data_IF_131045352325
#
_entry.id   IF_131045352325
#
_cell.length_a   1.000
_cell.length_b   1.000
_cell.length_c   1.000
_cell.angle_alpha   90.00
_cell.angle_beta   90.00
_cell.angle_gamma   90.00
#
_symmetry.space_group_name_H-M   'P 1'
#
loop_
_entity.id
_entity.type
_entity.pdbx_description
1 polymer ?
#
# COMPACT_ATOMS: atom_id res chain seq x y z
N UNK A 1 5.58 9.61 59.25
CA UNK A 1 4.64 8.37 59.98
C UNK A 1 5.68 7.45 58.62
N UNK A 2 6.26 6.33 59.28
CA UNK A 2 6.69 5.55 58.26
C UNK A 2 5.40 4.60 57.59
N UNK A 3 5.61 4.33 56.31
CA UNK A 3 4.81 3.48 55.47
C UNK A 3 5.20 1.97 55.96
N UNK A 4 5.56 1.46 56.85
CA UNK A 4 6.31 0.66 57.43
C UNK A 4 4.49 0.16 58.27
N UNK A 5 4.69 1.43 59.13
CA UNK A 5 3.94 1.42 60.42
C UNK A 5 2.20 1.46 60.00
N UNK A 6 1.59 1.75 58.80
CA UNK A 6 0.36 1.51 57.85
C UNK A 6 0.01 -0.03 57.72
N UNK A 7 1.01 -0.72 57.68
CA UNK A 7 0.53 -2.24 56.98
C UNK A 7 0.45 -3.10 58.28
N UNK A 8 0.78 -2.61 59.40
CA UNK A 8 0.38 -3.46 60.82
C UNK A 8 -1.14 -3.04 61.07
N UNK A 9 -1.80 -2.30 60.54
CA UNK A 9 -3.41 -2.35 60.37
C UNK A 9 -4.18 -2.59 59.25
N UNK A 10 -3.73 -3.50 58.36
CA UNK A 10 -4.16 -3.90 57.05
C UNK A 10 -4.89 -5.58 57.41
N UNK A 11 -5.89 -5.98 57.61
CA UNK A 11 -6.41 -7.14 57.76
C UNK A 11 -5.56 -8.40 57.25
N UNK A 12 -5.38 -9.36 57.87
CA UNK A 12 -4.61 -10.31 57.10
C UNK A 12 -5.35 -10.72 55.87
N UNK A 13 -6.42 -11.24 56.28
CA UNK A 13 -7.48 -11.78 54.93
C UNK A 13 -7.56 -10.69 53.98
N UNK A 14 -7.66 -9.18 53.83
CA UNK A 14 -7.36 -8.38 52.82
C UNK A 14 -5.53 -8.53 51.77
N UNK A 15 -5.05 -8.41 52.81
CA UNK A 15 -3.60 -8.62 52.39
C UNK A 15 -3.64 -10.41 51.73
N UNK A 16 -3.99 -11.16 51.76
CA UNK A 16 -4.47 -12.69 51.21
C UNK A 16 -5.26 -12.81 49.83
N UNK A 17 -6.24 -12.04 50.36
CA UNK A 17 -7.21 -11.27 48.94
C UNK A 17 -6.50 -10.37 47.80
N UNK A 18 -5.61 -9.75 48.67
CA UNK A 18 -4.88 -8.82 47.48
C UNK A 18 -3.76 -9.35 47.12
N UNK A 19 -3.32 -10.15 47.49
CA UNK A 19 -2.24 -10.90 47.02
C UNK A 19 -2.61 -12.27 45.75
N UNK A 20 -3.74 -13.21 46.52
CA UNK A 20 -4.50 -13.98 45.52
C UNK A 20 -4.49 -13.38 44.25
N UNK A 21 -5.27 -12.21 44.46
CA UNK A 21 -5.55 -11.53 42.75
C UNK A 21 -4.48 -10.97 42.30
N UNK A 22 -3.75 -10.53 43.08
CA UNK A 22 -2.47 -10.09 41.79
C UNK A 22 -1.78 -11.74 41.17
N UNK A 23 -1.62 -12.74 42.14
CA UNK A 23 -1.28 -14.17 41.52
C UNK A 23 -2.21 -14.08 40.17
N UNK A 24 -3.31 -13.99 40.32
CA UNK A 24 -4.53 -14.86 39.22
C UNK A 24 -4.01 -13.33 38.14
N UNK A 25 -3.98 -11.99 38.49
CA UNK A 25 -3.75 -11.24 37.29
C UNK A 25 -1.97 -10.97 36.82
N UNK A 26 -1.05 -12.42 37.24
CA UNK A 26 0.10 -12.53 36.66
C UNK A 26 -0.21 -13.86 35.89
N UNK A 27 -1.02 -14.65 36.43
CA UNK A 27 -1.03 -15.97 35.68
C UNK A 27 -2.35 -15.24 34.42
N UNK A 28 -3.14 -14.27 34.11
CA UNK A 28 -4.22 -13.72 33.53
C UNK A 28 -3.17 -12.98 32.08
N UNK A 29 -2.17 -12.31 32.66
CA UNK A 29 -1.13 -11.83 31.99
C UNK A 29 -0.32 -12.82 31.00
N UNK A 30 0.29 -13.92 31.85
CA UNK A 30 1.10 -14.97 31.31
C UNK A 30 0.27 -15.81 30.16
N UNK A 31 -1.29 -16.23 30.63
CA UNK A 31 -1.85 -16.62 29.35
C UNK A 31 -1.99 -15.61 28.20
N UNK A 32 -2.24 -14.31 28.42
CA UNK A 32 -2.66 -12.94 27.22
C UNK A 32 -0.71 -12.89 26.48
N UNK A 33 -0.09 -13.04 27.11
CA UNK A 33 1.42 -12.87 26.70
C UNK A 33 1.87 -14.27 26.36
N UNK A 34 0.83 -15.31 26.00
CA UNK A 34 1.31 -16.43 25.46
C UNK A 34 0.81 -15.65 23.69
N UNK A 35 1.86 -14.98 22.95
CA UNK A 35 2.13 -15.07 21.67
C UNK A 35 2.62 -16.59 21.69
N UNK A 36 1.94 -17.68 20.99
CA UNK A 36 2.65 -19.04 20.70
C UNK A 36 3.70 -18.48 20.10
N UNK A 37 4.72 -18.91 20.47
CA UNK A 37 6.89 -18.78 19.99
C UNK A 37 6.27 -19.49 18.90
N UNK A 38 6.08 -18.29 17.73
CA UNK A 38 5.85 -18.78 16.61
C UNK A 38 7.39 -19.69 15.79
N UNK A 39 7.35 -20.33 16.53
CA UNK A 39 8.59 -21.64 15.70
C UNK A 39 8.38 -21.24 14.29
N UNK A 40 9.48 -20.15 13.69
CA UNK A 40 10.01 -19.48 12.57
C UNK A 40 9.38 -20.68 11.29
N UNK A 41 9.58 -22.14 11.94
CA UNK A 41 9.13 -23.31 11.00
C UNK A 41 7.97 -23.81 10.93
N UNK A 42 6.75 -23.18 11.54
CA UNK A 42 5.36 -23.84 11.66
C UNK A 42 4.96 -22.45 10.61
N UNK A 43 5.15 -21.47 10.55
CA UNK A 43 4.95 -20.36 9.72
C UNK A 43 5.82 -20.38 8.37
N UNK A 44 6.77 -20.84 8.48
CA UNK A 44 7.28 -21.46 7.11
C UNK A 44 7.13 -22.67 6.87
N UNK A 45 6.51 -23.56 7.36
CA UNK A 45 5.61 -24.95 7.19
C UNK A 45 4.40 -24.99 6.85
N UNK A 46 3.37 -23.56 6.77
CA UNK A 46 2.10 -23.32 6.42
C UNK A 46 2.34 -22.42 5.04
N UNK A 47 2.95 -21.68 4.42
CA UNK A 47 3.87 -21.19 3.62
C UNK A 47 4.23 -22.41 2.73
N UNK A 48 4.76 -23.41 3.09
CA UNK A 48 5.45 -24.73 2.45
C UNK A 48 3.98 -25.35 1.91
N UNK A 49 2.86 -25.65 3.24
CA UNK A 49 1.95 -26.20 2.41
C UNK A 49 1.24 -25.53 2.12
N UNK A 50 0.98 -24.11 2.03
CA UNK A 50 0.21 -23.03 0.50
C UNK A 50 1.01 -23.09 -0.40
N UNK A 51 1.89 -23.78 -0.47
CA UNK A 51 2.95 -24.23 -1.54
C UNK A 51 2.32 -25.26 -2.63
N UNK A 52 1.67 -25.86 -2.14
CA UNK A 52 0.73 -27.09 -2.43
C UNK A 52 -1.09 -27.10 -3.08
N UNK A 53 -1.15 -25.75 -2.84
CA UNK A 53 -1.84 -25.14 -3.60
C UNK A 53 -1.46 -25.12 -4.86
N UNK A 54 -1.83 -26.50 -5.28
CA UNK A 54 -2.17 -26.49 -7.03
C UNK A 54 -3.30 -25.20 -7.51
N UNK A 55 -2.64 -24.50 -7.86
CA UNK A 55 -3.19 -23.29 -8.89
C UNK A 55 -3.49 -24.43 -10.30
N UNK A 56 -4.86 -24.65 -10.19
CA UNK A 56 -4.90 -25.25 -11.94
C UNK A 56 -4.28 -24.67 -12.57
N UNK A 57 -3.38 -25.46 -13.54
CA UNK A 57 -2.86 -24.61 -14.35
C UNK A 57 -3.60 -23.41 -15.13
N UNK A 58 -3.08 -21.98 -15.99
CA UNK A 58 -3.68 -21.34 -16.65
C UNK A 58 -4.20 -21.63 -16.94
N UNK A 59 -5.47 -21.48 -17.16
CA UNK A 59 -6.44 -21.49 -18.03
C UNK A 59 -7.25 -20.19 -18.26
N UNK A 60 -6.67 -19.14 -17.90
CA UNK A 60 -7.00 -17.70 -18.09
C UNK A 60 -6.81 -16.57 -19.40
N UNK A 61 -5.28 -17.68 -19.78
CA UNK A 61 -4.72 -17.21 -21.74
C UNK A 61 -6.09 -16.34 -22.52
N UNK A 62 -7.00 -17.70 -22.57
CA UNK A 62 -8.10 -17.34 -23.77
C UNK A 62 -9.28 -16.48 -23.55
N UNK A 63 -9.64 -16.43 -22.36
CA UNK A 63 -10.32 -15.21 -22.06
C UNK A 63 -10.08 -13.81 -21.92
N UNK A 64 -8.70 -13.95 -21.12
CA UNK A 64 -7.72 -12.62 -21.27
C UNK A 64 -7.59 -12.12 -22.65
N UNK A 65 -7.09 -12.47 -23.23
CA UNK A 65 -7.19 -12.67 -25.04
C UNK A 65 -7.85 -12.20 -25.83
N UNK A 66 -8.84 -12.82 -25.87
CA UNK A 66 -10.38 -12.54 -26.17
C UNK A 66 -10.93 -11.27 -25.73
N UNK A 67 -10.65 -11.02 -24.28
CA UNK A 67 -10.90 -9.61 -23.68
C UNK A 67 -9.82 -8.56 -24.26
N UNK A 68 -8.38 -8.88 -24.13
CA UNK A 68 -7.90 -7.54 -24.77
C UNK A 68 -7.94 -7.48 -26.35
N UNK A 69 -8.72 -8.33 -27.01
CA UNK A 69 -8.63 -8.05 -28.37
C UNK A 69 -10.22 -7.24 -28.60
N UNK A 70 -11.04 -7.34 -28.26
CA UNK A 70 -12.26 -7.35 -28.19
C UNK A 70 -11.67 -5.85 -27.71
N UNK A 71 -11.15 -5.45 -26.97
CA UNK A 71 -11.13 -3.98 -26.41
C UNK A 71 -9.92 -2.82 -27.41
N UNK A 72 -8.99 -3.68 -28.51
CA UNK A 72 -8.28 -3.26 -29.46
C UNK A 72 -9.21 -3.17 -30.20
N UNK A 73 -9.87 -3.64 -30.75
CA UNK A 73 -11.03 -3.05 -31.78
C UNK A 73 -11.86 -2.53 -31.46
N UNK A 74 -12.49 -2.61 -30.67
CA UNK A 74 -13.51 -1.15 -29.88
C UNK A 74 -12.50 -0.09 -30.15
N UNK A 75 -11.23 -0.03 -29.65
CA UNK A 75 -10.37 1.49 -29.83
C UNK A 75 -10.45 1.73 -31.41
N UNK A 76 -9.99 0.45 -32.19
CA UNK A 76 -9.36 0.72 -33.66
C UNK A 76 -11.22 1.23 -34.36
N UNK A 77 -12.26 0.95 -34.37
CA UNK A 77 -13.95 1.18 -34.34
C UNK A 77 -13.78 2.58 -34.57
N UNK A 78 -13.66 3.14 -33.00
CA UNK A 78 -14.26 4.26 -32.58
C UNK A 78 -12.50 5.44 -33.01
N UNK A 79 -11.88 5.20 -33.91
CA UNK A 79 -10.69 5.62 -34.77
C UNK A 79 -11.19 5.95 -36.16
N UNK A 80 -12.32 5.73 -36.51
CA UNK A 80 -12.70 6.08 -37.90
C UNK A 80 -13.16 7.62 -38.08
N UNK A 81 -13.64 7.81 -39.09
CA UNK A 81 -13.43 9.47 -39.39
C UNK A 81 -14.62 10.33 -39.20
N UNK A 82 -15.19 10.32 -37.88
CA UNK A 82 -16.49 11.11 -37.76
C UNK A 82 -15.99 12.90 -36.97
N UNK A 83 -15.55 13.55 -37.97
CA UNK A 83 -15.67 14.45 -37.51
C UNK A 83 -16.63 15.29 -37.83
N UNK A 84 -17.60 15.96 -36.63
CA UNK A 84 -18.37 16.98 -36.44
C UNK A 84 -18.88 16.77 -34.79
N UNK A 85 -19.20 17.40 -33.71
CA UNK A 85 -19.72 17.59 -32.32
C UNK A 85 -19.11 16.74 -31.07
N UNK A 86 -17.77 16.80 -31.30
CA UNK A 86 -17.13 16.26 -30.07
C UNK A 86 -16.84 16.99 -29.32
N UNK A 87 -17.35 18.53 -29.03
CA UNK A 87 -16.70 18.81 -27.80
C UNK A 87 -16.89 17.55 -26.97
N UNK A 88 -15.78 16.76 -27.12
CA UNK A 88 -15.62 15.53 -26.00
C UNK A 88 -15.54 15.98 -24.64
N UNK A 89 -15.97 15.35 -23.89
CA UNK A 89 -16.19 15.85 -22.56
C UNK A 89 -14.46 15.20 -22.26
N UNK A 90 -13.94 15.93 -22.12
CA UNK A 90 -12.24 15.69 -21.78
C UNK A 90 -12.45 14.66 -20.55
N UNK A 91 -11.83 14.17 -20.71
CA UNK A 91 -11.69 13.26 -19.04
C UNK A 91 -10.73 14.15 -18.11
N UNK A 92 -11.53 14.13 -16.87
CA UNK A 92 -11.22 14.97 -15.96
C UNK A 92 -9.77 14.40 -15.60
N UNK A 93 -8.72 15.84 -14.71
CA UNK A 93 -7.64 15.58 -14.62
C UNK A 93 -7.91 15.08 -13.28
N UNK A 94 -6.15 14.16 -13.24
CA UNK A 94 -6.31 12.76 -11.82
C UNK A 94 -6.47 13.41 -10.61
N UNK A 95 -7.50 13.12 -9.54
CA UNK A 95 -8.02 14.04 -8.49
C UNK A 95 -6.93 13.72 -7.61
N UNK A 96 -5.92 14.76 -6.84
CA UNK A 96 -4.71 14.42 -6.14
C UNK A 96 -3.46 14.10 -6.96
N UNK A 97 -2.91 14.26 -8.17
CA UNK A 97 -2.19 13.94 -8.62
C UNK A 97 -1.16 15.15 -8.39
N UNK A 98 0.08 14.99 -8.98
CA UNK A 98 0.99 16.87 -8.93
C UNK A 98 1.40 16.48 -10.06
N UNK A 99 1.91 17.95 -11.06
CA UNK A 99 2.32 18.47 -12.02
C UNK A 99 3.83 17.63 -11.58
N UNK A 100 4.11 16.98 -12.90
CA UNK A 100 5.84 17.19 -13.31
C UNK A 100 5.74 17.37 -14.64
N UNK A 101 5.76 19.01 -14.65
CA UNK A 101 6.17 19.56 -16.10
C UNK A 101 4.81 18.90 -16.69
N UNK A 102 4.66 18.49 -18.24
CA UNK A 102 3.32 17.78 -19.14
C UNK A 102 2.69 17.36 -18.86
N UNK A 103 3.54 15.85 -17.77
CA UNK A 103 2.56 14.98 -16.90
C UNK A 103 1.84 15.38 -15.65
N UNK A 104 0.76 15.13 -14.98
CA UNK A 104 0.25 15.11 -14.13
C UNK A 104 0.41 13.55 -13.50
N UNK A 105 0.49 13.19 -12.33
CA UNK A 105 1.29 11.85 -11.72
C UNK A 105 0.61 11.73 -10.47
N UNK A 106 0.09 10.62 -10.23
CA UNK A 106 -0.43 10.04 -8.56
C UNK A 106 0.44 8.72 -8.33
N UNK A 107 0.38 8.36 -7.21
CA UNK A 107 1.39 7.67 -6.90
C UNK A 107 0.07 6.70 -6.05
N UNK A 108 -0.12 5.31 -6.95
CA UNK A 108 -0.76 4.24 -6.44
C UNK A 108 -0.39 3.36 -5.38
N UNK A 109 0.75 2.80 -5.49
CA UNK A 109 1.42 2.08 -4.11
C UNK A 109 2.77 2.37 -4.51
N UNK A 110 3.38 1.56 -3.22
CA UNK A 110 5.19 1.19 -3.88
C UNK A 110 5.49 -0.29 -2.62
N UNK A 111 6.19 -1.31 -4.00
CA UNK A 111 6.65 -2.34 -3.68
C UNK A 111 7.38 -2.35 -3.27
N UNK A 112 7.58 -3.13 -1.90
CA UNK A 112 9.26 -3.39 -1.29
C UNK A 112 9.09 -4.88 -1.19
N UNK A 113 10.16 -5.49 -1.87
CA UNK A 113 10.48 -6.48 -2.02
C UNK A 113 11.83 -7.08 -0.81
N UNK A 114 10.97 -7.92 -0.09
CA UNK A 114 11.62 -8.07 1.18
C UNK A 114 13.05 -8.50 0.95
N UNK A 115 13.41 -9.38 -0.20
CA UNK A 115 14.60 -10.14 -0.13
C UNK A 115 15.45 -9.21 -0.77
N UNK A 116 15.13 -8.31 -1.69
CA UNK A 116 16.60 -7.49 -2.36
C UNK A 116 16.23 -5.92 -1.78
N UNK A 117 15.47 -5.58 -0.61
CA UNK A 117 14.71 -4.38 -0.57
C UNK A 117 14.85 -3.50 -1.84
N UNK A 118 14.26 -3.68 -2.64
CA UNK A 118 14.20 -2.90 -3.99
C UNK A 118 13.22 -2.04 -3.83
N UNK A 119 12.68 -1.04 -4.25
CA UNK A 119 11.47 -0.55 -4.18
C UNK A 119 10.85 -0.01 -5.28
N UNK A 120 9.85 -0.29 -5.54
CA UNK A 120 9.34 0.02 -7.32
C UNK A 120 7.63 0.92 -6.75
N UNK A 121 7.88 2.38 -7.34
CA UNK A 121 6.60 2.83 -7.45
C UNK A 121 5.52 2.85 -8.29
N UNK A 122 4.30 2.21 -8.32
CA UNK A 122 3.94 2.10 -9.26
C UNK A 122 2.61 3.56 -9.18
N UNK A 123 2.40 4.16 -10.25
CA UNK A 123 2.25 5.44 -10.74
C UNK A 123 0.81 5.49 -11.92
N UNK A 124 -0.16 6.08 -11.71
CA UNK A 124 -0.83 7.03 -12.91
C UNK A 124 -0.35 8.23 -13.32
N UNK A 125 0.13 8.21 -15.00
CA UNK A 125 0.48 9.27 -15.15
C UNK A 125 -0.58 9.83 -16.62
N UNK A 126 -0.57 11.35 -16.43
CA UNK A 126 -1.72 11.80 -17.15
C UNK A 126 -0.79 12.52 -18.15
N UNK A 127 -1.12 12.54 -19.55
CA UNK A 127 -0.73 14.14 -20.17
C UNK A 127 -1.96 14.61 -19.87
N UNK A 128 -1.10 16.39 -19.07
CA UNK A 128 -2.39 17.52 -18.96
C UNK A 128 -2.86 18.49 -20.79
N UNK A 129 -2.57 17.26 -21.91
CA UNK A 129 -2.95 18.04 -22.79
C UNK A 129 -4.09 17.14 -23.39
N UNK A 130 -3.31 15.73 -23.73
CA UNK A 130 -4.53 14.65 -24.44
C UNK A 130 -5.17 13.97 -23.14
N UNK A 131 -5.11 14.10 -21.94
CA UNK A 131 -6.03 13.40 -20.94
C UNK A 131 -5.47 11.96 -20.73
N UNK A 132 -4.64 11.26 -21.48
CA UNK A 132 -4.95 9.84 -21.47
C UNK A 132 -4.35 10.02 -20.26
N UNK A 133 -4.25 8.10 -19.83
CA UNK A 133 -3.85 8.22 -18.30
C UNK A 133 -2.51 6.92 -18.80
N UNK A 134 -2.01 6.51 -18.14
CA UNK A 134 -1.19 5.53 -18.48
C UNK A 134 -0.49 5.00 -16.63
N UNK A 135 -0.46 3.48 -16.85
CA UNK A 135 0.05 3.35 -15.47
C UNK A 135 1.47 3.08 -15.79
N UNK A 136 2.35 3.51 -14.88
CA UNK A 136 4.08 3.79 -15.17
C UNK A 136 4.75 2.97 -13.98
N UNK A 137 6.20 2.69 -14.27
CA UNK A 137 6.34 2.08 -12.08
C UNK A 137 8.01 2.61 -12.76
N UNK A 138 8.22 3.39 -11.50
CA UNK A 138 9.41 3.76 -11.58
C UNK A 138 10.60 3.58 -10.26
N UNK A 139 11.73 3.15 -10.42
CA UNK A 139 12.74 3.00 -9.28
C UNK A 139 13.88 4.08 -9.07
N UNK A 140 14.71 4.06 -7.91
CA UNK A 140 15.58 4.86 -7.94
C UNK A 140 16.28 5.08 -9.16
N UNK A 141 16.61 6.28 -9.25
CA UNK A 141 17.93 7.03 -10.15
C UNK A 141 17.41 6.95 -11.86
N UNK A 142 15.47 6.52 -12.34
CA UNK A 142 15.24 6.18 -13.35
C UNK A 142 14.32 7.54 -13.39
N UNK A 143 14.24 7.73 -14.23
CA UNK A 143 13.79 8.78 -15.40
C UNK A 143 11.85 9.27 -15.24
N UNK A 144 11.67 10.19 -15.53
CA UNK A 144 10.55 10.67 -16.35
C UNK A 144 10.71 11.92 -16.60
N UNK A 145 10.12 11.78 -17.64
CA UNK A 145 10.95 13.53 -18.68
C UNK A 145 12.11 13.70 -18.10
N UNK A 146 11.79 15.32 -18.04
CA UNK A 146 12.93 15.59 -17.05
C UNK A 146 13.33 15.98 -15.84
N UNK A 147 12.78 14.72 -15.17
CA UNK A 147 12.47 14.84 -13.99
C UNK A 147 13.11 12.92 -13.87
N UNK A 148 14.29 13.35 -12.54
CA UNK A 148 14.71 11.62 -12.05
C UNK A 148 14.65 11.28 -10.58
N UNK A 149 14.29 10.21 -10.40
CA UNK A 149 13.95 9.71 -9.21
C UNK A 149 14.61 9.69 -8.22
N UNK A 150 14.74 11.00 -7.71
CA UNK A 150 16.08 10.80 -5.99
C UNK A 150 15.74 9.87 -5.04
N UNK A 151 14.24 9.41 -4.40
CA UNK A 151 14.18 8.50 -3.20
C UNK A 151 12.60 8.24 -3.79
N UNK A 152 12.84 6.69 -3.23
CA UNK A 152 11.92 5.50 -3.11
C UNK A 152 11.59 5.80 -1.75
N UNK A 153 9.79 5.99 -0.96
CA UNK A 153 10.23 5.79 0.55
C UNK A 153 8.72 5.14 0.39
N UNK A 154 8.51 4.39 2.18
CA UNK A 154 7.10 3.84 2.12
C UNK A 154 6.00 4.74 1.59
N UNK A 155 5.72 5.92 1.84
CA UNK A 155 4.48 6.78 1.44
C UNK A 155 4.24 7.69 0.41
N UNK A 156 6.00 7.91 -0.32
CA UNK A 156 5.91 8.90 -1.47
C UNK A 156 7.17 8.31 -2.11
N UNK A 157 7.11 9.21 -3.25
CA UNK A 157 8.27 9.07 -4.20
C UNK A 157 8.87 10.53 -4.38
N UNK A 158 10.22 10.46 -4.68
CA UNK A 158 10.91 12.39 -4.86
C UNK A 158 11.65 11.83 -6.23
N UNK A 159 10.82 12.83 -6.71
CA UNK A 159 11.58 13.37 -8.11
C UNK A 159 12.46 14.87 -8.12
N UNK A 160 13.61 14.53 -8.59
CA UNK A 160 14.88 15.62 -9.14
C UNK A 160 15.21 16.08 -10.17
N UNK A 161 15.04 18.04 -10.51
CA UNK A 161 14.83 18.37 -11.77
C UNK A 161 16.11 19.49 -11.03
N UNK A 162 17.06 19.32 -11.69
CA UNK A 162 17.99 20.33 -11.30
C UNK A 162 18.06 20.41 -9.82
N UNK A 163 17.96 21.42 -9.11
CA UNK A 163 18.04 22.12 -7.85
C UNK A 163 16.80 22.02 -7.30
N UNK A 164 15.37 21.72 -7.97
CA UNK A 164 13.74 21.18 -7.69
C UNK A 164 13.87 19.90 -7.39
N UNK A 165 13.15 19.81 -6.15
CA UNK A 165 12.67 18.78 -5.51
C UNK A 165 11.09 18.82 -5.64
N UNK A 166 10.20 17.42 -6.16
CA UNK A 166 8.67 17.45 -6.24
C UNK A 166 8.82 16.04 -5.24
N UNK A 167 7.86 15.84 -4.53
CA UNK A 167 7.38 14.80 -2.99
C UNK A 167 5.95 14.32 -4.18
N UNK A 168 5.99 13.46 -4.69
CA UNK A 168 4.54 12.60 -4.74
C UNK A 168 4.10 11.86 -3.91
N UNK A 169 3.11 11.89 -2.70
CA UNK A 169 2.36 11.16 -1.95
C UNK A 169 1.69 10.14 -2.30
N UNK A 170 1.26 9.15 -1.44
CA UNK A 170 0.57 7.84 -1.88
C UNK A 170 -1.11 8.97 -1.96
N UNK A 171 -1.51 8.53 -2.98
CA UNK A 171 -2.93 8.88 -2.94
C UNK A 171 -3.79 8.07 -1.70
N UNK A 172 -4.76 8.43 -1.32
CA UNK A 172 -5.44 7.35 -0.05
C UNK A 172 -6.93 8.41 -1.18
N UNK A 173 -7.50 7.06 -1.21
CA UNK A 173 -8.94 7.52 -1.61
C UNK A 173 -9.98 7.45 -0.07
N UNK A 174 -9.65 7.31 1.02
CA UNK A 174 -10.36 6.97 2.47
C UNK A 174 -10.55 8.57 3.17
N UNK A 175 -9.53 9.53 2.53
CA UNK A 175 -9.26 10.68 3.00
C UNK A 175 -10.79 11.61 2.49
N UNK A 176 -11.23 11.08 1.42
CA UNK A 176 -12.75 12.09 0.83
C UNK A 176 -13.97 11.53 1.56
N UNK A 177 -14.06 11.16 2.31
CA UNK A 177 -15.53 11.03 3.45
C UNK A 177 -15.84 12.10 4.23
N UNK A 178 -15.02 13.62 4.20
CA UNK A 178 -15.16 14.05 5.49
C UNK A 178 -15.36 15.55 4.88
N UNK A 179 -15.79 16.09 4.02
CA UNK A 179 -16.29 17.76 3.70
C UNK A 179 -17.78 18.06 3.05
#
# INVERSE_FOLDING_TARGET
>A
MSWLTRIRHIDRTALLVAGVFAVLCLIDFSQRLWVPGTDANAVANELAAASNVKVSDVQVVDGLTAWMNQRREERQAAAGPEATDNASKQKPLLEGGVDLGPLRVRLRAILITSDSGKQVAIMEAQDNTERDVEFIERTLGEKLGDYTVSAVRVNEIVFQHGDDSVTVPIFDYQRKVED
#
